data_IF_485305019593
#
_entry.id   IF_485305019593
#
_cell.length_a   1.000
_cell.length_b   1.000
_cell.length_c   1.000
_cell.angle_alpha   90.00
_cell.angle_beta   90.00
_cell.angle_gamma   90.00
#
_symmetry.space_group_name_H-M   'P 1'
#
loop_
_entity.id
_entity.type
_entity.pdbx_description
1 polymer ?
#
# COMPACT_ATOMS: atom_id res chain seq x y z
N UNK A 1 21.67 5.90 25.32
CA UNK A 1 22.23 5.38 23.91
C UNK A 1 21.17 5.27 22.22
N UNK A 2 21.32 6.22 21.86
CA UNK A 2 20.09 6.74 21.00
C UNK A 2 20.56 5.33 19.76
N UNK A 3 19.34 4.51 19.66
CA UNK A 3 19.96 3.22 18.85
C UNK A 3 19.59 3.72 17.35
N UNK A 4 20.46 4.38 16.81
CA UNK A 4 20.04 4.30 15.35
C UNK A 4 19.37 3.45 14.29
N UNK A 5 18.33 3.08 13.75
CA UNK A 5 17.94 2.26 13.25
C UNK A 5 18.63 2.19 12.04
N UNK A 6 19.44 0.86 11.61
CA UNK A 6 20.15 0.10 10.75
C UNK A 6 19.16 0.21 9.90
N UNK A 7 17.82 -0.21 9.91
CA UNK A 7 17.28 -0.85 8.73
C UNK A 7 15.87 0.02 8.64
N UNK A 8 15.86 0.72 7.49
CA UNK A 8 14.24 1.15 7.28
C UNK A 8 13.26 0.99 5.90
N UNK A 9 11.96 -0.11 6.62
CA UNK A 9 11.18 -0.41 6.08
C UNK A 9 9.70 0.25 5.72
N UNK A 10 9.78 -0.11 4.46
CA UNK A 10 8.65 1.12 3.29
C UNK A 10 7.21 0.22 3.42
N UNK A 11 6.17 0.91 3.77
CA UNK A 11 4.96 0.38 2.84
C UNK A 11 4.05 1.45 2.48
N UNK A 12 3.51 1.38 1.69
CA UNK A 12 1.97 2.23 0.84
C UNK A 12 1.07 2.04 1.42
N UNK A 13 0.08 2.83 1.92
CA UNK A 13 -1.66 2.91 2.17
C UNK A 13 -1.84 3.88 0.98
N UNK A 14 -2.88 2.99 -0.11
CA UNK A 14 -3.58 3.56 -0.92
C UNK A 14 -4.88 3.59 -1.21
N UNK A 15 -5.62 4.41 -1.87
CA UNK A 15 -7.56 3.69 -2.00
C UNK A 15 -7.87 5.34 -2.33
N UNK A 16 -8.87 5.21 -2.56
CA UNK A 16 -9.92 6.79 -2.99
C UNK A 16 -9.41 7.81 -2.10
N UNK A 17 -10.03 8.86 -2.46
CA UNK A 17 -10.33 9.70 -1.74
C UNK A 17 -10.95 9.77 -0.55
N UNK A 18 -10.96 10.33 0.66
CA UNK A 18 -12.02 10.19 2.34
C UNK A 18 -11.55 8.48 2.42
N UNK A 19 -11.19 7.67 1.84
CA UNK A 19 -11.56 6.19 2.06
C UNK A 19 -10.81 5.83 3.45
N UNK A 20 -10.13 6.91 4.52
CA UNK A 20 -9.43 6.10 5.67
C UNK A 20 -7.85 6.48 5.92
N UNK A 21 -7.14 6.66 5.02
CA UNK A 21 -5.40 6.39 4.45
C UNK A 21 -5.11 7.35 5.66
N UNK A 22 -5.31 8.62 6.03
CA UNK A 22 -4.68 9.30 6.76
C UNK A 22 -5.06 9.12 8.02
N UNK A 23 -6.23 8.58 8.19
CA UNK A 23 -6.97 7.96 9.84
C UNK A 23 -5.70 6.56 10.15
N UNK A 24 -5.95 5.70 9.18
CA UNK A 24 -4.98 4.37 9.41
C UNK A 24 -3.32 4.60 9.77
N UNK A 25 -3.03 5.51 9.04
CA UNK A 25 -1.51 5.95 9.20
C UNK A 25 -1.74 6.65 10.93
N UNK A 26 -1.90 7.40 11.01
CA UNK A 26 -2.10 8.23 12.71
C UNK A 26 -2.47 7.31 13.26
N UNK A 27 -3.06 6.28 13.56
CA UNK A 27 -3.84 5.52 14.35
C UNK A 27 -2.67 4.37 15.17
N UNK A 28 -1.71 3.90 13.63
CA UNK A 28 -0.43 3.37 14.14
C UNK A 28 0.36 4.07 14.39
N UNK A 29 0.94 5.01 14.13
CA UNK A 29 2.19 5.70 13.92
C UNK A 29 2.54 6.19 15.15
N UNK A 30 3.45 6.36 15.91
CA UNK A 30 4.32 6.72 17.08
C UNK A 30 5.34 8.28 16.85
N UNK A 31 4.80 9.03 15.21
CA UNK A 31 5.41 10.01 15.37
C UNK A 31 4.16 10.94 15.34
N UNK A 32 3.90 11.72 16.35
CA UNK A 32 2.70 12.51 15.44
C UNK A 32 2.99 13.50 13.62
N UNK A 33 1.75 13.49 13.35
CA UNK A 33 1.28 13.88 11.56
C UNK A 33 2.21 14.52 11.32
N UNK A 34 3.83 14.66 10.62
CA UNK A 34 4.17 15.72 9.67
C UNK A 34 3.32 16.31 8.92
N UNK A 35 2.33 17.00 9.18
CA UNK A 35 1.61 18.15 8.12
C UNK A 35 2.60 18.68 8.11
N UNK A 36 3.51 18.42 6.75
CA UNK A 36 4.36 19.41 6.85
C UNK A 36 4.12 20.80 5.63
N UNK A 37 3.17 21.60 6.14
CA UNK A 37 2.95 23.19 5.62
C UNK A 37 4.16 23.20 5.36
N UNK A 38 5.26 22.57 4.81
CA UNK A 38 6.48 23.77 4.02
C UNK A 38 6.58 23.06 2.84
N UNK A 39 6.03 24.07 1.96
CA UNK A 39 6.42 24.77 0.86
C UNK A 39 7.12 23.72 -0.17
N UNK A 40 6.22 23.09 -1.03
CA UNK A 40 6.48 23.00 -2.33
C UNK A 40 6.34 23.75 -3.75
N UNK A 41 7.07 25.03 -3.09
CA UNK A 41 7.17 26.45 -4.62
C UNK A 41 7.07 25.44 -5.47
N UNK A 42 6.18 26.72 -6.52
CA UNK A 42 6.29 26.47 -7.87
C UNK A 42 6.17 25.15 -8.80
N UNK A 43 5.14 24.81 -8.97
CA UNK A 43 4.16 24.21 -9.64
C UNK A 43 2.91 23.69 -10.49
N UNK A 44 2.16 24.72 -9.02
CA UNK A 44 0.78 24.73 -8.82
C UNK A 44 0.12 25.86 -9.45
N UNK A 45 0.89 26.90 -9.82
CA UNK A 45 0.17 28.54 -9.98
C UNK A 45 -0.10 28.41 -11.45
N UNK A 46 -0.85 27.56 -11.91
CA UNK A 46 -1.86 27.97 -13.14
C UNK A 46 -3.38 27.11 -12.99
N UNK A 47 -4.26 27.37 -13.53
CA UNK A 47 -5.75 26.55 -13.28
C UNK A 47 -6.59 26.58 -12.27
N UNK A 48 -7.26 27.44 -12.05
CA UNK A 48 -8.08 27.49 -10.81
C UNK A 48 -9.22 27.66 -11.68
N UNK A 49 -10.10 26.47 -11.36
CA UNK A 49 -11.69 26.62 -11.91
C UNK A 49 -12.64 26.54 -10.79
N UNK A 50 -13.27 26.95 -10.36
CA UNK A 50 -13.46 27.29 -8.67
C UNK A 50 -15.05 27.44 -8.80
N UNK A 51 -15.86 26.61 -9.67
CA UNK A 51 -17.49 26.33 -9.55
C UNK A 51 -17.88 24.77 -8.98
N UNK A 52 -17.97 24.98 -7.67
CA UNK A 52 -19.05 24.28 -6.99
C UNK A 52 -18.81 23.46 -5.64
N UNK A 53 -17.31 23.48 -4.99
CA UNK A 53 -17.72 22.71 -3.66
C UNK A 53 -17.00 23.73 -2.61
N UNK A 54 -18.29 23.92 -1.55
CA UNK A 54 -17.98 24.81 -0.40
C UNK A 54 -17.07 23.86 0.62
N UNK A 55 -15.94 23.95 0.95
CA UNK A 55 -15.60 22.98 1.88
C UNK A 55 -14.38 22.70 2.00
N UNK A 56 -13.03 22.94 1.15
CA UNK A 56 -11.72 22.53 0.81
C UNK A 56 -10.90 23.58 0.17
N UNK A 57 -11.06 25.13 -0.02
CA UNK A 57 -10.17 25.70 -0.13
C UNK A 57 -8.60 25.76 -0.07
N UNK A 58 -8.09 25.75 -1.35
CA UNK A 58 -6.25 25.02 -1.91
C UNK A 58 -5.78 23.74 -1.67
N UNK A 59 -5.19 23.21 -2.41
CA UNK A 59 -4.60 22.29 -2.81
C UNK A 59 -3.36 22.08 -2.34
N UNK A 60 -3.44 22.13 -0.89
CA UNK A 60 -1.84 21.24 -0.60
C UNK A 60 -1.95 19.68 -0.65
N UNK A 61 -0.61 19.45 -1.18
CA UNK A 61 -0.25 18.01 -1.42
C UNK A 61 0.40 17.70 0.08
N UNK A 62 -0.69 17.36 1.01
CA UNK A 62 -0.10 16.59 2.61
C UNK A 62 0.07 14.91 2.00
N UNK A 63 1.36 14.55 1.75
CA UNK A 63 1.10 12.93 2.37
C UNK A 63 0.82 12.98 3.93
N UNK A 64 0.75 11.50 3.91
CA UNK A 64 0.13 11.58 5.75
C UNK A 64 1.56 10.37 5.47
N UNK A 65 2.37 10.74 6.39
CA UNK A 65 3.64 9.97 7.06
C UNK A 65 3.47 9.59 8.31
N UNK A 66 3.81 8.40 8.58
CA UNK A 66 3.82 7.65 9.65
C UNK A 66 5.46 6.63 9.99
N UNK A 67 5.37 6.40 11.52
CA UNK A 67 6.83 5.81 11.60
C UNK A 67 6.21 4.74 12.85
N UNK A 68 6.99 3.73 13.02
CA UNK A 68 6.67 2.32 14.13
C UNK A 68 7.92 2.12 13.91
N UNK A 69 8.44 1.71 15.61
CA UNK A 69 9.93 0.99 15.83
C UNK A 69 9.29 -0.30 15.42
N UNK A 70 10.02 -1.26 15.20
CA UNK A 70 9.77 -2.74 15.35
C UNK A 70 10.69 -3.56 15.85
N UNK A 71 11.65 -3.09 16.20
CA UNK A 71 12.86 -3.20 17.03
C UNK A 71 13.86 -2.51 17.11
N UNK A 72 14.86 -2.52 18.32
CA UNK A 72 16.49 -1.50 18.37
C UNK A 72 16.89 -1.18 16.76
N UNK A 73 16.81 -1.98 15.67
CA UNK A 73 17.22 -1.81 14.87
C UNK A 73 16.18 -1.38 13.23
N UNK A 74 15.24 -1.93 13.02
CA UNK A 74 14.52 -2.11 12.46
C UNK A 74 13.10 -0.77 12.87
N UNK A 75 12.84 -0.04 11.92
CA UNK A 75 11.85 1.27 11.56
C UNK A 75 10.92 0.58 10.53
N UNK A 76 10.01 0.83 10.51
CA UNK A 76 8.99 0.61 9.82
C UNK A 76 8.17 2.13 9.44
N UNK A 77 8.30 2.64 7.88
CA UNK A 77 7.46 4.07 7.38
C UNK A 77 6.32 3.35 6.67
N UNK A 78 5.25 4.12 7.07
CA UNK A 78 4.33 4.60 6.15
C UNK A 78 4.06 5.65 5.95
N UNK A 79 3.76 5.51 4.20
CA UNK A 79 3.36 6.69 3.29
C UNK A 79 1.69 6.45 2.88
N UNK A 80 0.49 7.42 3.25
CA UNK A 80 -0.58 7.31 2.92
C UNK A 80 -0.48 7.99 1.63
N UNK A 81 -0.74 7.35 -0.09
CA UNK A 81 -0.31 8.08 -1.27
C UNK A 81 -1.82 9.17 -1.12
N UNK A 82 -1.50 10.33 -1.96
CA UNK A 82 -2.42 11.33 -2.20
C UNK A 82 -3.59 11.04 -2.70
N UNK A 83 -5.22 10.68 -2.55
CA UNK A 83 -6.17 9.84 -3.45
C UNK A 83 -6.70 10.75 -3.99
N UNK A 84 -6.27 11.90 -4.75
CA UNK A 84 -7.05 12.02 -6.16
C UNK A 84 -5.81 12.28 -7.49
N UNK A 85 -6.67 12.29 -8.72
CA UNK A 85 -5.82 11.95 -9.53
C UNK A 85 -5.15 12.82 -10.36
N UNK A 86 -4.53 13.37 -9.58
CA UNK A 86 -3.62 14.42 -10.48
C UNK A 86 -2.35 14.19 -9.63
N UNK A 87 -2.22 13.56 -8.17
CA UNK A 87 -1.02 13.44 -7.59
C UNK A 87 -0.13 11.90 -7.83
N UNK A 88 -1.24 11.36 -8.88
CA UNK A 88 -0.42 9.84 -9.53
C UNK A 88 1.24 9.22 -9.86
N UNK A 89 1.37 11.24 -10.41
CA UNK A 89 2.95 10.96 -11.26
C UNK A 89 3.68 10.84 -9.57
N UNK A 90 3.28 10.92 -8.48
CA UNK A 90 3.87 10.50 -7.01
C UNK A 90 4.45 9.21 -6.78
N UNK A 91 3.42 8.59 -7.48
CA UNK A 91 3.18 7.21 -6.87
C UNK A 91 4.46 6.20 -7.36
N UNK A 92 5.30 6.27 -8.71
CA UNK A 92 6.26 5.93 -9.31
C UNK A 92 7.27 5.60 -7.69
N UNK A 93 7.85 7.06 -7.32
CA UNK A 93 8.52 7.91 -6.10
C UNK A 93 8.18 6.90 -4.74
N UNK A 94 6.71 6.77 -4.66
CA UNK A 94 6.41 6.00 -3.44
C UNK A 94 6.53 4.68 -3.43
N UNK A 95 6.58 4.12 -4.59
CA UNK A 95 6.51 3.08 -4.93
C UNK A 95 7.97 2.00 -4.40
N UNK A 96 8.70 3.18 -5.23
CA UNK A 96 10.44 2.30 -5.63
C UNK A 96 10.69 2.10 -3.60
N UNK A 97 11.58 0.84 -3.46
CA UNK A 97 11.96 0.32 -2.57
C UNK A 97 10.68 -0.24 -1.26
N UNK A 98 9.39 -0.03 -1.91
CA UNK A 98 8.36 -0.32 -0.94
C UNK A 98 7.98 -1.69 -0.45
N UNK A 99 8.57 -2.34 0.15
CA UNK A 99 7.39 -3.86 0.23
C UNK A 99 6.92 -4.49 0.27
N UNK A 100 5.50 -3.44 0.12
CA UNK A 100 4.11 -3.51 -0.26
C UNK A 100 3.67 -2.72 -0.05
N UNK A 101 2.20 -2.80 -0.42
CA UNK A 101 0.96 -1.80 -0.04
C UNK A 101 -0.45 -2.28 0.46
N UNK A 102 -0.59 -1.45 1.31
CA UNK A 102 -2.35 -1.52 1.74
C UNK A 102 -2.97 -1.00 0.61
N UNK A 103 -4.43 -1.14 -0.05
CA UNK A 103 -5.46 -0.80 -0.91
C UNK A 103 -6.83 -0.87 0.00
N UNK A 104 -6.72 0.53 0.94
CA UNK A 104 -8.13 0.80 1.54
C UNK A 104 -9.22 0.86 0.61
N UNK A 105 -10.05 0.33 0.95
CA UNK A 105 -11.44 0.33 0.26
C UNK A 105 -12.94 0.88 1.37
N UNK A 106 -13.74 1.45 0.79
CA UNK A 106 -14.81 1.78 1.29
C UNK A 106 -16.08 1.47 0.50
N UNK A 107 -16.98 0.20 0.65
CA UNK A 107 -17.43 -0.85 -0.15
C UNK A 107 -18.84 0.17 -0.44
N UNK A 108 -18.91 1.07 -0.04
CA UNK A 108 -19.76 2.03 -0.74
C UNK A 108 -19.64 2.64 -2.04
N UNK A 109 -18.12 3.06 -2.23
CA UNK A 109 -17.58 3.58 -3.48
C UNK A 109 -16.77 2.59 -4.05
N UNK A 110 -16.90 1.57 -4.15
CA UNK A 110 -15.99 0.39 -4.26
C UNK A 110 -15.06 0.82 -5.67
N UNK A 111 -15.30 1.53 -6.74
CA UNK A 111 -15.03 1.78 -7.97
C UNK A 111 -13.67 2.87 -7.92
N UNK A 112 -13.69 3.54 -6.40
CA UNK A 112 -12.55 4.61 -6.17
C UNK A 112 -11.07 3.88 -6.09
N UNK A 113 -11.24 2.74 -5.87
CA UNK A 113 -10.21 1.93 -5.48
C UNK A 113 -9.44 0.59 -6.63
N UNK A 114 -10.22 0.56 -7.94
CA UNK A 114 -9.75 -0.12 -8.85
C UNK A 114 -8.71 0.13 -9.71
N UNK A 115 -8.31 1.65 -9.79
CA UNK A 115 -7.15 2.40 -10.30
C UNK A 115 -5.85 1.97 -9.00
N UNK A 116 -5.83 1.89 -8.45
CA UNK A 116 -5.11 1.25 -7.38
C UNK A 116 -4.71 0.02 -7.27
N UNK A 117 -5.21 -0.47 -7.54
CA UNK A 117 -5.17 -2.24 -7.21
C UNK A 117 -4.43 -2.51 -9.25
N UNK A 118 -4.80 -1.89 -10.33
CA UNK A 118 -4.75 -2.27 -11.65
C UNK A 118 -3.16 -1.37 -11.64
N UNK A 119 -3.01 -0.62 -11.03
CA UNK A 119 -1.45 0.36 -10.79
C UNK A 119 -0.58 -0.93 -9.68
N UNK A 120 -1.07 -1.50 -8.89
CA UNK A 120 -0.10 -2.46 -7.97
C UNK A 120 0.33 -3.73 -9.00
N UNK A 121 -0.72 -3.95 -9.79
CA UNK A 121 -0.89 -5.35 -10.41
C UNK A 121 0.29 -4.79 -11.80
N UNK A 122 0.03 -4.44 -12.59
CA UNK A 122 1.09 -3.33 -13.12
C UNK A 122 2.27 -3.32 -12.95
N UNK A 123 2.71 -3.14 -11.67
CA UNK A 123 4.10 -2.77 -11.23
C UNK A 123 5.02 -4.12 -10.62
N UNK A 124 3.65 -5.09 -10.14
CA UNK A 124 4.08 -6.34 -9.55
C UNK A 124 4.46 -5.85 -8.68
N UNK A 125 3.60 -5.11 -7.63
CA UNK A 125 4.18 -4.63 -6.21
C UNK A 125 3.21 -5.76 -5.33
N UNK A 126 3.79 -6.09 -4.36
CA UNK A 126 2.24 -7.04 -3.59
C UNK A 126 1.48 -6.32 -2.63
N UNK A 127 0.43 -6.62 -2.38
CA UNK A 127 -0.64 -5.95 -1.46
C UNK A 127 -1.60 -6.43 -0.88
N UNK A 128 -2.27 -6.24 -0.05
CA UNK A 128 -3.90 -7.07 0.53
C UNK A 128 -4.72 -5.48 0.43
N UNK A 129 -5.72 -5.92 0.46
CA UNK A 129 -7.21 -5.57 0.25
C UNK A 129 -7.93 -5.28 2.21
N UNK A 130 -7.76 -3.99 2.69
CA UNK A 130 -8.26 -3.97 3.34
C UNK A 130 -9.83 -2.92 3.30
N UNK A 131 -11.03 -3.61 3.73
CA UNK A 131 -12.65 -3.02 3.89
C UNK A 131 -12.53 -2.21 4.92
N UNK A 132 -12.63 -0.71 4.85
CA UNK A 132 -12.52 0.35 6.17
C UNK A 132 -13.77 0.30 6.40
N UNK A 133 -14.49 0.13 7.51
CA UNK A 133 -15.78 -0.03 7.91
C UNK A 133 -15.87 1.57 8.53
N UNK A 134 -17.02 1.91 7.51
CA UNK A 134 -17.75 3.53 7.07
C UNK A 134 -19.35 3.56 7.74
N UNK A 135 -19.68 2.50 7.97
CA UNK A 135 -21.54 1.73 8.22
C UNK A 135 -21.85 1.62 6.86
N UNK A 136 -22.61 0.88 6.12
CA UNK A 136 -23.27 0.92 5.17
C UNK A 136 -23.68 -0.65 4.76
N UNK A 137 -24.28 -1.31 3.94
CA UNK A 137 -24.38 -2.26 3.49
C UNK A 137 -23.54 -3.70 3.86
N UNK A 138 -23.76 -4.76 4.30
CA UNK A 138 -23.13 -5.90 4.52
C UNK A 138 -22.79 -6.71 3.18
N UNK A 139 -21.70 -7.20 2.62
CA UNK A 139 -21.03 -7.42 1.64
C UNK A 139 -20.58 -8.79 2.11
N UNK A 140 -20.64 -9.49 1.63
CA UNK A 140 -19.94 -10.81 1.36
C UNK A 140 -18.12 -10.81 1.32
N UNK A 141 -17.59 -11.43 1.40
CA UNK A 141 -16.22 -11.23 0.78
C UNK A 141 -16.20 -11.62 -0.68
N UNK A 142 -17.04 -12.48 -0.94
CA UNK A 142 -16.59 -12.58 -2.56
C UNK A 142 -17.52 -12.11 -3.30
N UNK A 143 -18.75 -10.98 -2.82
CA UNK A 143 -19.15 -10.32 -3.59
C UNK A 143 -18.19 -8.99 -3.81
N UNK A 144 -17.32 -8.65 -2.82
CA UNK A 144 -16.02 -7.79 -2.37
C UNK A 144 -15.65 -7.88 -3.64
N UNK A 145 -14.33 -9.68 -3.69
CA UNK A 145 -13.50 -9.69 -4.42
C UNK A 145 -14.04 -9.82 -5.90
N UNK A 146 -15.34 -10.08 -6.32
CA UNK A 146 -15.82 -9.77 -7.18
C UNK A 146 -15.83 -8.40 -8.30
N UNK A 147 -16.58 -7.95 -7.19
CA UNK A 147 -16.63 -6.29 -7.65
C UNK A 147 -15.24 -5.37 -7.79
N UNK A 148 -14.01 -5.83 -7.05
CA UNK A 148 -12.58 -5.39 -7.65
C UNK A 148 -12.22 -6.61 -8.82
N UNK A 149 -12.76 -7.59 -9.44
CA UNK A 149 -11.81 -8.12 -9.56
C UNK A 149 -10.62 -8.88 -8.78
N UNK A 150 -10.75 -9.12 -7.66
CA UNK A 150 -9.58 -9.61 -7.27
C UNK A 150 -9.08 -10.86 -6.60
N UNK A 151 -7.57 -11.27 -7.24
CA UNK A 151 -7.09 -12.48 -7.19
C UNK A 151 -7.19 -12.87 -6.11
N UNK A 152 -7.55 -14.54 -5.96
CA UNK A 152 -7.86 -15.21 -4.44
C UNK A 152 -6.59 -15.52 -3.75
N UNK A 153 -5.42 -15.40 -4.55
CA UNK A 153 -4.44 -15.09 -3.62
C UNK A 153 -3.91 -13.76 -2.78
N UNK A 154 -4.34 -12.77 -3.12
CA UNK A 154 -4.68 -11.33 -2.13
C UNK A 154 -5.62 -11.55 -1.01
N UNK A 155 -4.77 -11.26 0.19
CA UNK A 155 -5.48 -11.50 1.26
C UNK A 155 -6.75 -9.74 1.14
N UNK A 156 -8.09 -10.17 1.58
CA UNK A 156 -9.51 -9.07 1.95
C UNK A 156 -9.47 -9.14 3.21
N UNK A 157 -9.15 -8.12 4.32
CA UNK A 157 -9.72 -8.49 5.48
C UNK A 157 -10.26 -6.91 5.63
N UNK A 158 -11.52 -7.28 7.01
CA UNK A 158 -12.02 -5.90 7.74
C UNK A 158 -10.98 -5.07 8.07
N UNK A 159 -11.70 -3.75 8.17
CA UNK A 159 -10.54 -2.60 8.59
C UNK A 159 -11.38 -1.83 9.96
N UNK A 160 -11.21 -1.36 10.37
CA UNK A 160 -11.52 -0.10 11.12
C UNK A 160 -10.06 1.01 11.19
N UNK A 161 -10.05 1.71 10.24
CA UNK A 161 -8.82 2.74 10.37
C UNK A 161 -8.87 3.17 11.80
N UNK A 162 -9.52 3.64 12.44
CA UNK A 162 -9.54 4.49 13.81
C UNK A 162 -9.64 3.64 14.82
N UNK A 163 -8.88 2.25 14.68
CA UNK A 163 -8.80 1.16 15.54
C UNK A 163 -7.51 0.98 15.38
N UNK A 164 -6.29 1.44 16.29
CA UNK A 164 -4.80 1.39 16.18
C UNK A 164 -4.73 -0.65 15.99
N UNK A 165 -5.67 -1.55 16.88
CA UNK A 165 -5.46 -2.66 16.83
C UNK A 165 -6.05 -3.52 15.72
N UNK A 166 -7.09 -2.35 14.84
CA UNK A 166 -7.43 -3.25 13.60
C UNK A 166 -6.68 -2.40 12.84
N UNK A 167 -5.98 -1.77 12.72
CA UNK A 167 -4.75 -1.27 11.98
C UNK A 167 -3.28 -2.14 11.81
N UNK A 168 -2.75 -2.16 13.25
CA UNK A 168 -2.35 -3.35 13.30
C UNK A 168 -1.94 -4.78 12.40
N UNK A 169 -3.70 -4.85 12.92
CA UNK A 169 -3.80 -6.27 11.95
C UNK A 169 -3.30 -6.42 10.66
N UNK A 170 -4.08 -4.82 10.27
CA UNK A 170 -3.48 -4.67 8.57
C UNK A 170 -2.18 -4.83 8.47
N UNK A 171 -1.32 -4.73 9.13
CA UNK A 171 0.07 -4.32 8.23
C UNK A 171 0.82 -5.67 8.64
N UNK A 172 0.05 -6.70 9.74
CA UNK A 172 0.68 -7.79 10.01
C UNK A 172 0.19 -8.18 9.35
N UNK A 173 -0.87 -8.86 8.44
CA UNK A 173 -1.22 -9.64 7.22
C UNK A 173 -0.70 -8.47 5.71
N UNK A 174 -0.22 -7.65 5.95
CA UNK A 174 0.44 -7.68 4.71
C UNK A 174 1.98 -7.99 4.89
N UNK A 175 2.71 -8.31 5.52
CA UNK A 175 3.96 -8.51 6.39
C UNK A 175 3.73 -10.17 5.93
N UNK A 176 3.06 -10.77 6.64
CA UNK A 176 2.66 -12.14 6.49
C UNK A 176 2.73 -12.76 5.00
N UNK A 177 1.39 -11.68 4.58
CA UNK A 177 1.28 -12.01 2.56
C UNK A 177 2.65 -11.87 2.25
N UNK A 178 3.79 -10.55 2.09
CA UNK A 178 4.75 -10.69 1.48
C UNK A 178 6.07 -12.10 1.97
N UNK A 179 5.84 -12.31 3.29
CA UNK A 179 6.49 -13.76 3.38
C UNK A 179 6.33 -15.05 2.58
N UNK A 180 5.14 -14.96 2.50
CA UNK A 180 4.56 -16.33 1.44
C UNK A 180 4.32 -15.97 -0.29
N UNK A 181 4.31 -14.57 -0.90
CA UNK A 181 4.92 -14.39 -1.87
C UNK A 181 6.44 -14.40 -1.97
N UNK A 182 7.53 -13.94 -1.30
CA UNK A 182 8.90 -14.30 -1.53
C UNK A 182 9.30 -15.70 -1.15
N UNK A 183 8.57 -16.52 -0.45
CA UNK A 183 9.28 -17.77 -0.12
C UNK A 183 8.68 -18.67 -1.33
N UNK A 184 7.59 -18.44 -1.47
CA UNK A 184 7.04 -18.97 -3.50
C UNK A 184 8.20 -18.71 -4.35
N UNK A 185 8.27 -17.04 -4.64
CA UNK A 185 9.54 -17.30 -5.59
C UNK A 185 10.68 -17.67 -5.13
N UNK A 186 11.15 -17.93 -4.02
CA UNK A 186 12.45 -18.41 -3.70
C UNK A 186 12.42 -20.24 -3.97
N UNK A 187 11.46 -20.79 -3.86
CA UNK A 187 10.80 -21.91 -4.41
C UNK A 187 11.22 -22.32 -5.80
N UNK A 188 10.30 -21.44 -6.58
CA UNK A 188 10.85 -21.32 -8.36
C UNK A 188 12.07 -20.81 -8.73
N UNK A 189 12.36 -20.00 -7.96
CA UNK A 189 13.87 -19.72 -8.56
C UNK A 189 14.88 -20.81 -8.09
N UNK A 190 14.95 -21.57 -6.90
CA UNK A 190 15.46 -22.87 -7.32
C UNK A 190 15.08 -24.05 -7.62
N UNK A 191 13.82 -24.02 -7.96
CA UNK A 191 13.57 -25.25 -8.99
C UNK A 191 13.72 -24.78 -10.64
N UNK A 192 13.52 -24.12 -10.90
CA UNK A 192 14.44 -23.07 -11.83
C UNK A 192 15.68 -23.64 -12.63
N UNK A 193 16.26 -23.20 -11.19
CA UNK A 193 17.87 -23.70 -11.64
C UNK A 193 18.45 -24.67 -11.56
N UNK A 194 17.46 -25.98 -10.78
CA UNK A 194 17.74 -27.12 -10.56
C UNK A 194 17.65 -27.77 -12.04
N UNK A 195 16.17 -27.43 -12.66
CA UNK A 195 16.11 -28.12 -13.97
C UNK A 195 17.04 -27.61 -15.55
N UNK A 196 17.91 -26.19 -15.47
CA UNK A 196 18.54 -25.96 -16.00
C UNK A 196 19.85 -26.20 -15.83
N UNK A 197 20.35 -26.82 -14.87
CA UNK A 197 21.57 -27.49 -14.58
C UNK A 197 21.91 -28.83 -14.80
N UNK A 198 20.42 -29.64 -14.53
CA UNK A 198 20.58 -30.74 -15.13
C UNK A 198 20.52 -31.35 -16.36
N UNK A 199 19.69 -30.36 -17.26
CA UNK A 199 19.75 -29.92 -18.63
C UNK A 199 20.84 -29.64 -19.30
N UNK A 200 21.86 -28.99 -18.83
CA UNK A 200 23.43 -28.65 -18.99
C UNK A 200 24.10 -30.38 -19.03
N UNK A 201 23.82 -30.80 -18.07
CA UNK A 201 24.78 -32.19 -17.50
C UNK A 201 24.33 -32.89 -18.33
N UNK A 202 22.97 -33.27 -18.88
CA UNK A 202 22.83 -34.06 -19.79
C UNK A 202 23.11 -34.16 -21.08
N UNK A 203 23.49 -32.87 -21.41
CA UNK A 203 24.01 -32.35 -23.02
C UNK A 203 25.43 -32.80 -22.93
N UNK A 204 26.32 -32.53 -21.54
CA UNK A 204 27.77 -32.97 -21.80
C UNK A 204 27.79 -34.04 -21.97
N UNK A 205 27.28 -35.11 -20.99
CA UNK A 205 27.24 -36.78 -20.97
C UNK A 205 27.04 -37.09 -22.06
N UNK A 206 26.43 -36.46 -23.35
CA UNK A 206 25.92 -36.93 -24.63
C UNK A 206 26.85 -36.43 -25.68
N UNK A 207 27.87 -36.04 -25.65
CA UNK A 207 28.99 -35.85 -26.31
C UNK A 207 30.64 -37.17 -25.92
#
# INVERSE_FOLDING_TARGET
MDATADNGLKIVVVGGFGVGKTTLVRSVSEIRPLNTEETMTRAGEAIDDTSGVRGKSATTVAFDFGRITLDARNVLYLFGAPGQERFWFLWDRLFSGTLGAVVLVDTRRIDDSWYAIDRLEHHGTPFIVACNDFGGPTHTPDQIREALDLDPHVPLIDCDARSRESSKRVLITLVEHLKTVYDAQRAQSAHHSRSTHATVKSTELAL
#
